data_IF_063208221398
#
_entry.id   IF_063208221398
#
_cell.length_a   1.000
_cell.length_b   1.000
_cell.length_c   1.000
_cell.angle_alpha   90.00
_cell.angle_beta   90.00
_cell.angle_gamma   90.00
#
_symmetry.space_group_name_H-M   'P 1'
#
loop_
_entity.id
_entity.type
_entity.pdbx_description
1 polymer ?
#
# COMPACT_ATOMS: atom_id res chain seq x y z
N UNK A 1 3.36 44.95 32.60
CA UNK A 1 2.41 44.74 33.19
C UNK A 1 0.89 44.92 32.36
N UNK A 2 0.89 45.61 31.63
CA UNK A 2 -0.45 46.00 30.93
C UNK A 2 -0.84 44.79 30.00
N UNK A 3 0.39 43.62 29.62
CA UNK A 3 -0.43 43.02 28.41
C UNK A 3 -0.91 41.35 29.40
N UNK A 4 -0.48 41.20 30.74
CA UNK A 4 -1.46 40.26 31.13
C UNK A 4 -2.83 40.76 31.92
N UNK A 5 -3.55 42.22 32.46
CA UNK A 5 -4.37 42.47 32.32
C UNK A 5 -5.49 42.33 30.99
N UNK A 6 -4.83 43.12 29.63
CA UNK A 6 -5.41 42.78 28.44
C UNK A 6 -5.99 41.25 28.32
N UNK A 7 -5.30 39.94 28.54
CA UNK A 7 -5.29 38.96 28.31
C UNK A 7 -6.29 38.50 29.30
N UNK A 8 -6.04 38.89 30.21
CA UNK A 8 -7.19 38.34 31.60
C UNK A 8 -8.75 38.63 31.03
N UNK A 9 -8.46 40.27 30.28
CA UNK A 9 -10.11 40.58 30.43
C UNK A 9 -10.40 40.06 28.92
N UNK A 10 -10.02 39.50 28.18
CA UNK A 10 -10.34 39.28 26.88
C UNK A 10 -10.38 37.59 26.80
N UNK A 11 -10.03 37.10 27.77
CA UNK A 11 -9.84 35.87 28.13
C UNK A 11 -11.51 34.85 27.57
N UNK A 12 -12.88 35.13 27.43
CA UNK A 12 -13.86 34.54 26.77
C UNK A 12 -13.36 34.90 25.00
N UNK A 13 -13.04 36.28 24.99
CA UNK A 13 -12.50 36.09 22.96
C UNK A 13 -11.64 34.85 22.41
N UNK A 14 -10.64 35.35 23.27
CA UNK A 14 -9.77 34.29 23.21
C UNK A 14 -10.18 33.01 22.82
N UNK A 15 -11.01 32.55 23.92
CA UNK A 15 -11.34 31.14 24.33
C UNK A 15 -12.31 30.85 22.61
N UNK A 16 -13.05 31.93 22.37
CA UNK A 16 -14.17 31.33 21.22
C UNK A 16 -13.26 31.71 20.39
N UNK A 17 -12.91 32.33 19.65
CA UNK A 17 -11.57 32.43 18.75
C UNK A 17 -10.90 30.86 18.59
N UNK A 18 -10.29 30.80 19.82
CA UNK A 18 -9.65 28.96 19.54
C UNK A 18 -10.47 28.31 19.39
N UNK A 19 -11.82 28.00 19.90
CA UNK A 19 -13.23 26.70 19.39
C UNK A 19 -13.30 27.48 18.05
N UNK A 20 -13.29 28.46 17.50
CA UNK A 20 -14.19 29.11 16.24
C UNK A 20 -12.47 28.24 15.26
N UNK A 21 -11.28 28.43 15.75
CA UNK A 21 -9.62 27.89 14.84
C UNK A 21 -10.13 26.26 14.99
N UNK A 22 -10.36 25.55 15.92
CA UNK A 22 -10.59 24.38 15.78
C UNK A 22 -11.19 23.55 14.83
N UNK A 23 -12.09 24.22 14.57
CA UNK A 23 -13.41 24.10 13.47
C UNK A 23 -12.94 23.78 11.96
N UNK A 24 -12.11 24.91 11.14
CA UNK A 24 -11.15 24.72 9.92
C UNK A 24 -9.67 23.86 10.13
N UNK A 25 -9.32 23.61 11.57
CA UNK A 25 -8.23 22.94 11.53
C UNK A 25 -8.26 21.09 11.45
N UNK A 26 -9.73 21.07 11.99
CA UNK A 26 -10.26 19.51 12.12
C UNK A 26 -10.73 19.29 10.32
N UNK A 27 -11.14 20.15 9.85
CA UNK A 27 -11.70 19.99 8.57
C UNK A 27 -10.06 19.69 7.89
N UNK A 28 -9.38 20.78 7.74
CA UNK A 28 -8.19 20.87 7.08
C UNK A 28 -7.73 19.36 7.20
N UNK A 29 -7.29 18.52 8.72
CA UNK A 29 -6.74 17.47 8.93
C UNK A 29 -7.98 16.29 8.31
N UNK A 30 -8.56 16.03 8.10
CA UNK A 30 -9.45 14.88 7.12
C UNK A 30 -9.32 15.24 5.89
N UNK A 31 -9.34 16.64 5.74
CA UNK A 31 -8.78 16.57 3.79
C UNK A 31 -7.55 16.18 3.43
N UNK A 32 -6.62 16.47 4.58
CA UNK A 32 -4.99 16.99 4.22
C UNK A 32 -4.67 15.09 4.01
N UNK A 33 -4.17 14.48 2.64
CA UNK A 33 -3.83 13.10 1.98
C UNK A 33 -2.59 13.36 2.37
N UNK A 34 -1.75 12.42 3.22
CA UNK A 34 -0.25 12.29 2.77
C UNK A 34 0.25 11.47 1.59
N UNK A 35 0.79 12.23 0.62
CA UNK A 35 1.39 11.35 -0.34
C UNK A 35 2.57 10.50 0.04
N UNK A 36 2.52 9.18 0.30
CA UNK A 36 3.50 8.16 0.01
C UNK A 36 4.61 7.86 -0.80
N UNK A 37 4.15 8.33 -1.97
CA UNK A 37 4.42 7.91 -3.38
C UNK A 37 6.19 8.63 -3.04
N UNK A 38 6.93 7.86 -2.60
CA UNK A 38 8.42 8.73 -3.16
C UNK A 38 8.85 9.11 -4.56
N UNK A 39 8.40 8.68 -5.82
CA UNK A 39 8.54 8.66 -7.08
C UNK A 39 7.79 10.34 -6.39
N UNK A 40 7.03 9.96 -6.79
CA UNK A 40 6.26 11.95 -7.02
C UNK A 40 6.56 13.19 -6.78
N UNK A 41 8.24 12.98 -5.60
CA UNK A 41 9.05 14.12 -5.59
C UNK A 41 10.38 14.02 -6.39
N UNK A 42 10.23 13.03 -7.36
CA UNK A 42 11.78 13.14 -8.18
C UNK A 42 11.34 13.52 -9.13
N UNK A 43 12.22 14.48 -10.30
CA UNK A 43 12.13 14.81 -11.36
C UNK A 43 12.02 13.99 -12.45
N UNK A 44 10.66 14.15 -13.34
CA UNK A 44 10.14 13.14 -14.65
C UNK A 44 10.94 12.80 -15.45
N UNK A 45 12.38 13.75 -15.81
CA UNK A 45 13.35 13.24 -16.49
C UNK A 45 14.46 11.62 -15.58
N UNK A 46 14.09 10.92 -14.79
CA UNK A 46 15.01 10.36 -14.46
C UNK A 46 14.21 8.95 -15.01
N UNK A 47 15.57 7.90 -15.41
CA UNK A 47 14.92 6.48 -16.03
C UNK A 47 14.60 6.14 -15.04
N UNK A 48 14.00 6.03 -13.81
CA UNK A 48 13.12 5.29 -12.90
C UNK A 48 11.71 6.03 -13.38
N UNK A 49 11.49 6.86 -13.02
CA UNK A 49 10.42 7.60 -13.67
C UNK A 49 9.78 7.18 -15.13
N UNK A 50 10.36 7.31 -15.78
CA UNK A 50 10.26 6.76 -17.14
C UNK A 50 10.60 5.37 -17.56
N UNK A 51 11.09 4.32 -16.47
CA UNK A 51 10.82 3.06 -16.05
C UNK A 51 9.30 2.65 -15.92
N UNK A 52 8.76 3.44 -14.78
CA UNK A 52 7.57 3.13 -14.07
C UNK A 52 6.47 3.43 -15.34
N UNK A 53 6.29 5.08 -16.19
CA UNK A 53 5.81 4.77 -17.07
C UNK A 53 5.42 3.78 -18.37
N UNK A 54 6.75 3.45 -18.57
CA UNK A 54 6.32 2.37 -19.55
C UNK A 54 6.15 0.86 -18.54
N UNK A 55 6.38 0.44 -17.77
CA UNK A 55 5.62 -0.27 -17.21
C UNK A 55 3.72 -0.42 -17.02
N UNK A 56 3.61 1.21 -17.05
CA UNK A 56 1.92 0.96 -16.94
C UNK A 56 1.71 1.52 -17.83
N UNK A 57 1.62 2.17 -19.07
CA UNK A 57 1.59 2.25 -20.45
C UNK A 57 1.45 1.26 -21.39
N UNK A 58 2.26 0.66 -21.57
CA UNK A 58 2.78 -0.50 -22.13
C UNK A 58 2.46 -1.82 -21.86
N UNK A 59 2.39 -1.94 -20.48
CA UNK A 59 2.57 -3.70 -19.79
C UNK A 59 1.50 -3.33 -18.53
N UNK A 60 0.57 -2.05 -18.61
CA UNK A 60 -0.49 -2.33 -17.58
C UNK A 60 -0.42 -2.76 -16.27
N UNK A 61 1.06 -2.55 -16.05
CA UNK A 61 1.70 -3.06 -14.50
C UNK A 61 2.05 -1.58 -14.12
N UNK A 62 1.24 -1.14 -12.65
CA UNK A 62 1.57 0.04 -12.21
C UNK A 62 2.58 -0.28 -10.75
N UNK A 63 2.21 -0.46 -9.54
CA UNK A 63 3.06 -0.86 -8.79
C UNK A 63 3.21 -2.85 -8.40
N UNK A 64 4.16 -3.32 -7.98
CA UNK A 64 3.52 -4.53 -7.27
C UNK A 64 4.20 -4.20 -5.84
N UNK A 65 3.57 -5.39 -5.26
CA UNK A 65 3.95 -6.04 -3.10
C UNK A 65 4.42 -7.61 -3.96
N UNK A 66 5.41 -8.23 -2.68
CA UNK A 66 5.21 -8.94 -2.85
C UNK A 66 4.86 -9.78 -0.82
N UNK A 67 3.94 -10.57 -0.56
CA UNK A 67 3.12 -11.26 0.46
C UNK A 67 4.04 -12.25 0.79
N UNK A 68 4.61 -12.19 2.29
CA UNK A 68 5.32 -13.66 2.44
C UNK A 68 4.29 -14.15 3.37
N UNK A 69 3.58 -15.38 3.23
CA UNK A 69 2.80 -16.17 4.58
C UNK A 69 3.96 -16.96 4.88
N UNK A 70 3.99 -17.22 6.48
CA UNK A 70 5.14 -17.96 7.25
C UNK A 70 3.97 -19.17 8.01
N UNK A 71 3.93 -19.64 7.94
CA UNK A 71 3.87 -20.69 8.97
C UNK A 71 1.81 -21.03 8.55
N UNK A 72 1.73 -20.79 7.44
CA UNK A 72 0.32 -20.93 6.61
C UNK A 72 -0.02 -21.64 6.04
N UNK A 73 -1.09 -22.79 5.96
CA UNK A 73 -1.68 -23.88 5.26
C UNK A 73 -2.11 -23.30 3.94
N UNK A 74 -1.94 -24.13 3.11
CA UNK A 74 -1.70 -23.42 1.36
C UNK A 74 -3.29 -23.27 0.82
N UNK A 75 -4.35 -23.77 1.52
CA UNK A 75 -5.55 -23.39 1.42
C UNK A 75 -5.79 -21.93 2.16
N UNK A 76 -5.30 -21.89 2.91
CA UNK A 76 -5.36 -20.76 3.86
C UNK A 76 -5.14 -19.12 3.06
N UNK A 77 -3.92 -19.89 2.22
CA UNK A 77 -3.07 -19.26 1.50
C UNK A 77 -3.82 -18.83 0.48
N UNK A 78 -4.46 -18.97 -0.65
CA UNK A 78 -5.54 -19.79 -1.37
C UNK A 78 -6.78 -18.99 -1.36
N UNK A 79 -7.15 -19.30 -0.16
CA UNK A 79 -8.46 -18.32 0.16
C UNK A 79 -8.15 -16.60 0.29
N UNK A 80 -7.10 -16.40 0.70
CA UNK A 80 -6.52 -14.84 0.98
C UNK A 80 -6.18 -14.71 -0.12
N UNK A 81 -5.69 -15.52 -1.55
CA UNK A 81 -5.22 -15.06 -2.61
C UNK A 81 -6.43 -14.89 -3.47
N UNK A 82 -7.84 -15.76 -3.10
CA UNK A 82 -9.11 -15.04 -4.02
C UNK A 82 -9.73 -13.34 -3.37
N UNK A 83 -9.40 -13.38 -1.91
CA UNK A 83 -9.98 -12.13 -1.46
C UNK A 83 -8.76 -10.97 -1.90
N UNK A 84 -7.57 -10.84 -1.98
CA UNK A 84 -6.64 -10.20 -2.65
C UNK A 84 -7.40 -9.72 -4.03
N UNK A 85 -7.62 -10.94 -5.13
CA UNK A 85 -7.84 -10.76 -6.15
C UNK A 85 -9.32 -9.48 -6.39
N UNK A 86 -9.97 -9.67 -5.22
CA UNK A 86 -10.98 -8.69 -5.14
C UNK A 86 -11.34 -7.18 -4.81
N UNK A 87 -9.84 -7.17 -4.69
CA UNK A 87 -9.21 -5.60 -4.05
C UNK A 87 -9.52 -5.09 -5.11
N UNK A 88 -9.78 -4.08 -5.45
CA UNK A 88 -9.90 -2.34 -6.53
C UNK A 88 -8.06 -2.45 -6.53
N UNK A 89 -7.97 -1.98 -7.35
CA UNK A 89 -6.64 -1.85 -8.09
C UNK A 89 -5.82 -3.00 -8.04
N UNK A 90 -5.88 -4.07 -7.95
CA UNK A 90 -5.12 -5.49 -8.18
C UNK A 90 -5.56 -5.75 -9.39
N UNK A 91 -4.76 -5.87 -10.19
CA UNK A 91 -4.61 -6.57 -11.55
C UNK A 91 -4.43 -7.72 -11.75
N UNK A 92 -3.15 -8.29 -11.39
CA UNK A 92 -2.97 -9.72 -11.37
C UNK A 92 -2.06 -10.54 -10.03
N UNK A 93 -2.10 -11.29 -9.30
CA UNK A 93 -1.84 -12.34 -8.53
C UNK A 93 -1.12 -12.99 -9.43
N UNK A 94 0.10 -13.56 -8.73
CA UNK A 94 1.03 -14.28 -9.12
C UNK A 94 1.34 -15.17 -7.95
N UNK A 95 0.87 -16.63 -7.63
CA UNK A 95 1.78 -17.68 -6.75
C UNK A 95 1.87 -18.64 -7.24
N UNK A 96 2.18 -19.71 -6.58
CA UNK A 96 2.81 -21.41 -7.46
C UNK A 96 1.58 -21.39 -8.03
N UNK A 97 0.16 -22.01 -7.15
CA UNK A 97 -0.94 -21.97 -7.84
C UNK A 97 -1.30 -21.99 -9.28
N UNK A 98 -0.68 -21.33 -9.42
CA UNK A 98 -0.87 -20.38 -11.21
C UNK A 98 0.12 -21.32 -12.01
N UNK A 99 0.79 -22.04 -11.60
CA UNK A 99 1.89 -23.00 -12.36
C UNK A 99 1.31 -24.48 -12.18
N UNK A 100 1.23 -24.84 -10.88
CA UNK A 100 0.67 -26.11 -10.34
C UNK A 100 -0.44 -26.18 -9.31
N UNK A 101 -1.36 -27.10 -10.04
CA UNK A 101 -2.20 -27.68 -8.55
C UNK A 101 -1.71 -27.80 -7.38
N UNK A 102 -2.31 -26.99 -6.36
CA UNK A 102 -2.22 -26.89 -4.78
C UNK A 102 -2.57 -28.22 -4.12
N UNK A 103 -2.93 -29.58 -4.70
CA UNK A 103 -3.08 -30.40 -4.61
C UNK A 103 -1.86 -31.00 -4.70
N UNK A 104 -0.67 -30.74 -5.32
CA UNK A 104 0.34 -31.52 -5.39
C UNK A 104 0.79 -31.34 -4.10
N UNK A 105 1.67 -32.00 -3.74
CA UNK A 105 2.98 -32.11 -2.54
C UNK A 105 3.85 -30.59 -3.08
N UNK A 106 4.18 -30.16 -2.15
CA UNK A 106 5.25 -28.90 -3.18
C UNK A 106 6.23 -29.67 -3.29
N UNK A 107 6.61 -31.38 -2.53
CA UNK A 107 8.02 -31.60 -2.77
C UNK A 107 8.10 -32.07 -4.09
N UNK A 108 6.96 -32.42 -4.90
CA UNK A 108 6.73 -32.73 -6.22
C UNK A 108 6.87 -31.74 -7.53
N UNK A 109 6.64 -30.77 -6.97
CA UNK A 109 7.11 -28.99 -7.89
C UNK A 109 7.95 -29.08 -8.53
N UNK A 110 8.74 -28.58 -9.42
CA UNK A 110 9.94 -28.69 -10.39
C UNK A 110 10.74 -27.51 -9.20
N UNK A 111 12.23 -27.96 -9.11
CA UNK A 111 12.69 -27.02 -8.28
C UNK A 111 12.54 -25.49 -8.56
N UNK A 112 12.90 -25.12 -9.84
CA UNK A 112 12.70 -23.56 -10.14
C UNK A 112 11.37 -22.84 -9.57
N UNK A 113 10.14 -23.40 -9.80
CA UNK A 113 9.05 -23.14 -9.04
C UNK A 113 9.28 -23.06 -8.04
N UNK A 114 9.57 -24.32 -7.13
CA UNK A 114 9.48 -24.46 -5.43
C UNK A 114 10.43 -23.10 -5.09
N UNK A 115 11.55 -23.15 -5.37
CA UNK A 115 12.72 -21.89 -4.80
C UNK A 115 11.75 -20.46 -5.37
N UNK A 116 11.38 -20.38 -6.66
CA UNK A 116 10.59 -18.82 -6.53
C UNK A 116 9.78 -18.70 -5.61
N UNK A 117 8.76 -19.21 -5.35
CA UNK A 117 7.32 -18.95 -3.86
C UNK A 117 7.43 -19.54 -2.87
N UNK A 118 8.83 -20.44 -2.43
CA UNK A 118 8.83 -21.09 -1.23
C UNK A 118 10.12 -20.83 -0.55
N UNK A 119 10.38 -20.92 0.53
CA UNK A 119 11.41 -21.06 1.56
C UNK A 119 11.13 -22.12 2.78
N UNK A 120 10.97 -22.81 3.42
CA UNK A 120 11.05 -23.68 4.69
C UNK A 120 9.63 -23.48 4.79
N UNK A 121 9.20 -22.92 5.80
CA UNK A 121 7.58 -22.74 6.27
C UNK A 121 7.27 -21.34 5.26
N UNK A 122 7.46 -20.61 4.79
CA UNK A 122 7.11 -19.62 4.45
C UNK A 122 6.91 -19.71 2.57
N UNK A 123 5.61 -19.31 2.05
CA UNK A 123 5.53 -18.79 0.60
C UNK A 123 5.33 -17.53 0.54
N UNK A 124 5.93 -17.23 -1.21
CA UNK A 124 5.45 -15.77 -1.52
C UNK A 124 4.52 -15.79 -2.31
N UNK A 125 3.75 -14.57 -2.87
CA UNK A 125 2.96 -14.35 -3.66
C UNK A 125 3.09 -12.62 -4.25
N UNK A 126 3.14 -12.74 -5.32
CA UNK A 126 3.84 -11.16 -6.39
C UNK A 126 2.37 -10.48 -6.67
N UNK A 127 1.64 -9.64 -5.96
CA UNK A 127 0.75 -9.21 -6.13
C UNK A 127 0.87 -7.50 -6.85
N UNK A 128 0.49 -7.51 -8.44
CA UNK A 128 0.47 -6.30 -9.23
C UNK A 128 -0.67 -5.64 -9.16
N UNK A 129 -0.74 -4.05 -9.65
CA UNK A 129 -1.74 -3.22 -9.35
C UNK A 129 -2.00 -2.60 -10.73
N UNK A 130 -3.21 -2.41 -11.35
CA UNK A 130 -3.27 -1.47 -12.38
C UNK A 130 -3.02 0.46 -12.30
N UNK A 131 -2.29 0.99 -11.28
CA UNK A 131 -2.16 1.78 -10.45
C UNK A 131 -0.84 1.97 -9.85
N UNK A 132 0.07 3.52 -10.18
CA UNK A 132 1.48 3.62 -9.84
C UNK A 132 1.40 3.87 -8.23
N UNK A 133 0.02 4.17 -7.45
CA UNK A 133 -0.06 4.38 -5.96
C UNK A 133 -1.63 4.13 -5.63
#
# INVERSE_FOLDING_TARGET
>A
MKLGKAVVKSRFVILILAVALMIPSALGMAFTRVNYDILSYLPDNLDTIKGQDYLLDDFGKGAFSFLIFENMDDKDVAATEEKIKEIDHVDTVLWYDDFADISIPKEMLPDKIYDAFNSGNATMMAVFFNTST
#
